data_IF_043455132329
#
_entry.id   IF_043455132329
#
_cell.length_a   1.000
_cell.length_b   1.000
_cell.length_c   1.000
_cell.angle_alpha   90.00
_cell.angle_beta   90.00
_cell.angle_gamma   90.00
#
_symmetry.space_group_name_H-M   'P 1'
#
loop_
_entity.id
_entity.type
_entity.pdbx_description
1 polymer ?
#
# COMPACT_ATOMS: atom_id res chain seq x y z
N UNK A 1 4.73 18.43 10.29
CA UNK A 1 4.35 18.95 9.40
C UNK A 1 5.02 20.37 9.99
N UNK A 2 5.30 21.40 9.20
CA UNK A 2 6.28 22.27 9.56
C UNK A 2 5.14 23.47 9.83
N UNK A 3 5.55 23.53 11.43
CA UNK A 3 4.66 24.18 12.42
C UNK A 3 5.00 25.53 11.65
N UNK A 4 4.10 26.37 11.21
CA UNK A 4 4.20 27.72 10.73
C UNK A 4 2.99 28.41 9.94
N UNK A 5 2.10 27.39 9.24
CA UNK A 5 1.15 27.26 8.60
C UNK A 5 -0.18 27.22 9.32
N UNK A 6 -0.85 27.63 10.25
CA UNK A 6 -2.12 26.80 10.75
C UNK A 6 -3.33 27.18 9.67
N UNK A 7 -3.18 27.92 8.87
CA UNK A 7 -4.53 27.70 8.42
C UNK A 7 -4.98 26.67 6.85
N UNK A 8 -3.62 26.10 6.94
CA UNK A 8 -3.09 25.37 5.55
C UNK A 8 -4.16 23.52 6.17
N UNK A 9 -5.08 23.52 4.81
CA UNK A 9 -5.50 22.30 4.62
C UNK A 9 -4.66 21.40 4.28
N UNK A 10 -4.02 20.18 4.72
CA UNK A 10 -3.18 18.92 4.51
C UNK A 10 -3.95 17.89 4.49
N UNK A 11 -4.00 17.90 2.67
CA UNK A 11 -4.57 16.36 2.20
C UNK A 11 -3.45 15.23 2.30
N UNK A 12 -3.59 14.37 2.17
CA UNK A 12 -2.05 13.12 1.86
C UNK A 12 -3.16 12.14 1.11
N UNK A 13 -2.59 11.56 -0.65
CA UNK A 13 -3.05 10.85 -1.26
C UNK A 13 -2.21 10.25 -1.12
N UNK A 14 -2.44 8.47 -1.10
CA UNK A 14 -1.48 7.89 -1.29
C UNK A 14 -2.38 6.23 -1.52
N UNK A 15 -1.39 5.09 -2.38
CA UNK A 15 -2.31 4.07 -2.89
C UNK A 15 -1.88 2.90 -1.67
N UNK A 16 -3.07 1.88 -1.65
CA UNK A 16 -2.32 0.83 -0.34
C UNK A 16 -1.17 0.35 0.01
N UNK A 17 -0.37 0.51 -1.16
CA UNK A 17 0.71 0.35 -1.03
C UNK A 17 1.56 1.09 -0.29
N UNK A 18 1.53 2.34 -0.60
CA UNK A 18 2.14 3.98 0.27
C UNK A 18 1.19 3.57 2.00
N UNK A 19 0.01 2.80 2.32
CA UNK A 19 -0.58 2.99 3.52
C UNK A 19 -0.05 1.91 4.64
N UNK A 20 -0.33 0.49 4.19
CA UNK A 20 -0.48 -0.69 4.61
C UNK A 20 1.20 -1.01 4.60
N UNK A 21 1.72 -0.71 3.62
CA UNK A 21 3.50 -1.59 3.76
C UNK A 21 4.38 -0.16 4.08
N UNK A 22 5.29 0.56 3.14
CA UNK A 22 6.06 1.40 3.73
C UNK A 22 5.78 2.45 4.39
N UNK A 23 4.26 2.85 4.26
CA UNK A 23 3.95 4.60 5.20
C UNK A 23 3.00 3.67 6.27
N UNK A 24 3.16 3.06 6.72
CA UNK A 24 2.22 2.73 7.78
C UNK A 24 3.03 3.05 9.22
N UNK A 25 4.29 2.45 9.40
CA UNK A 25 4.95 2.89 10.54
C UNK A 25 4.57 4.81 10.72
N UNK A 26 4.81 5.22 9.87
CA UNK A 26 4.66 6.86 9.74
C UNK A 26 3.08 7.76 10.12
N UNK A 27 2.74 6.60 9.39
CA UNK A 27 0.87 7.13 9.73
C UNK A 27 0.29 6.97 10.93
N UNK A 28 0.76 5.45 11.13
CA UNK A 28 0.88 5.67 12.59
C UNK A 28 0.85 6.27 13.62
N UNK A 29 2.18 6.64 13.57
CA UNK A 29 3.23 8.05 14.59
C UNK A 29 2.46 9.26 14.58
N UNK A 30 1.67 9.76 12.90
CA UNK A 30 1.17 10.80 12.86
C UNK A 30 -0.85 10.45 13.46
N UNK A 31 -1.31 9.60 13.60
CA UNK A 31 -2.06 9.61 13.78
C UNK A 31 -2.34 9.21 15.72
N UNK A 32 -1.05 8.75 16.33
CA UNK A 32 -1.04 8.63 17.43
C UNK A 32 -0.44 10.42 18.41
N UNK A 33 -0.32 11.08 17.38
CA UNK A 33 0.29 12.87 17.22
C UNK A 33 -1.04 13.34 17.40
N UNK A 34 -2.35 12.33 16.74
CA UNK A 34 -3.39 13.40 16.37
C UNK A 34 -2.92 14.72 15.68
N UNK A 35 -2.20 14.62 14.49
CA UNK A 35 -1.57 15.35 13.65
C UNK A 35 -3.14 16.18 12.65
N UNK A 36 -3.38 17.12 12.31
CA UNK A 36 -4.45 17.86 11.89
C UNK A 36 -4.13 17.50 9.84
N UNK A 37 -4.50 16.54 9.42
CA UNK A 37 -4.38 16.16 7.70
C UNK A 37 -5.91 15.64 8.05
N UNK A 38 -5.95 15.30 6.30
CA UNK A 38 -6.97 14.31 5.80
C UNK A 38 -5.99 12.91 5.27
N UNK A 39 -6.57 11.55 5.62
CA UNK A 39 -5.52 10.99 4.86
C UNK A 39 -6.42 10.80 3.57
N UNK A 40 -6.12 10.42 2.51
CA UNK A 40 -6.62 9.22 1.65
C UNK A 40 -6.00 8.14 0.87
N UNK A 41 -6.69 6.78 0.96
CA UNK A 41 -6.11 5.86 1.08
C UNK A 41 -6.81 5.54 -0.44
N UNK A 42 -5.86 5.21 -1.46
CA UNK A 42 -6.75 4.76 -2.69
C UNK A 42 -6.35 3.05 -2.85
N UNK A 43 -7.34 2.45 -2.60
CA UNK A 43 -7.20 1.20 -2.67
C UNK A 43 -7.42 0.29 -3.47
N UNK A 44 -6.74 -0.12 -4.21
CA UNK A 44 -6.92 -0.96 -5.61
C UNK A 44 -5.91 -2.61 -5.43
N UNK A 45 -5.75 -2.76 -4.05
CA UNK A 45 -5.06 -4.02 -3.64
C UNK A 45 -4.19 -4.22 -4.28
N UNK A 46 -3.13 -4.02 -4.74
CA UNK A 46 -1.81 -4.47 -4.82
C UNK A 46 -1.07 -2.76 -5.42
N UNK A 47 0.40 -2.79 -5.82
CA UNK A 47 1.38 -1.83 -6.33
C UNK A 47 0.72 -1.40 -7.68
N UNK A 48 0.28 -1.22 -8.19
CA UNK A 48 -0.23 -1.22 -9.65
C UNK A 48 0.34 -0.10 -10.30
N UNK A 49 1.30 0.88 -9.83
CA UNK A 49 2.27 1.27 -10.95
C UNK A 49 3.66 0.68 -11.01
N UNK A 50 4.05 -0.24 -10.40
CA UNK A 50 5.52 -1.14 -10.53
C UNK A 50 4.69 -2.19 -11.38
N UNK A 51 3.39 -2.64 -11.85
CA UNK A 51 3.47 -4.38 -12.16
C UNK A 51 2.57 -5.40 -11.18
N UNK A 52 1.67 -4.37 -10.36
CA UNK A 52 0.96 -5.47 -9.90
C UNK A 52 1.22 -6.42 -9.20
N UNK A 53 2.39 -5.75 -8.24
CA UNK A 53 2.86 -6.80 -7.13
C UNK A 53 1.89 -6.69 -6.28
N UNK A 54 2.04 -7.71 -5.16
CA UNK A 54 0.94 -7.91 -3.58
C UNK A 54 1.38 -6.90 -2.91
N UNK A 55 0.64 -6.07 -2.25
CA UNK A 55 0.43 -5.09 -1.15
C UNK A 55 -0.35 -5.88 0.47
N UNK A 56 0.01 -5.31 1.30
CA UNK A 56 -0.71 -5.41 2.37
C UNK A 56 -2.28 -5.76 2.22
N UNK A 57 -2.71 -5.09 1.15
CA UNK A 57 -4.22 -4.71 1.39
C UNK A 57 -4.89 -6.19 -0.21
N UNK A 58 -3.63 -6.39 -0.85
CA UNK A 58 -4.36 -7.56 -2.05
C UNK A 58 -4.98 -8.52 -0.84
N UNK A 59 -5.72 -9.07 -2.00
CA UNK A 59 -6.60 -10.14 -0.88
C UNK A 59 -6.09 -11.87 -0.81
N UNK A 60 -6.61 -12.48 -0.33
CA UNK A 60 -6.02 -13.78 0.14
C UNK A 60 -6.22 -14.46 -1.55
N UNK A 61 -5.27 -15.43 -2.18
CA UNK A 61 -5.41 -15.79 -3.09
C UNK A 61 -5.37 -15.26 -4.46
N UNK A 62 -5.33 -13.77 -4.58
CA UNK A 62 -5.12 -12.95 -5.59
C UNK A 62 -3.72 -13.19 -6.40
N UNK A 63 -4.01 -13.31 -7.57
CA UNK A 63 -2.67 -13.24 -8.75
C UNK A 63 -2.38 -12.07 -8.92
N UNK A 64 -0.71 -12.03 -8.28
CA UNK A 64 -0.41 -10.67 -8.31
C UNK A 64 1.19 -11.06 -9.44
N UNK A 65 1.79 -9.96 -9.72
CA UNK A 65 3.29 -10.04 -10.31
C UNK A 65 3.98 -10.58 -9.33
N UNK A 66 4.19 -10.07 -8.17
CA UNK A 66 4.63 -11.29 -6.95
C UNK A 66 4.23 -12.46 -6.31
N UNK A 67 3.37 -13.31 -6.37
CA UNK A 67 3.06 -14.11 -5.98
C UNK A 67 3.16 -15.06 -6.67
N UNK A 68 4.31 -16.14 -6.65
CA UNK A 68 4.38 -17.22 -7.28
C UNK A 68 3.04 -18.94 -7.54
N UNK A 69 2.60 -18.91 -8.60
CA UNK A 69 1.46 -19.55 -8.75
C UNK A 69 2.66 -21.02 -8.68
N UNK A 70 2.45 -22.08 -7.92
CA UNK A 70 2.56 -23.24 -7.37
C UNK A 70 3.01 -23.98 -8.59
N UNK A 71 4.18 -24.04 -8.90
CA UNK A 71 4.52 -24.51 -10.28
C UNK A 71 4.13 -25.85 -10.97
N UNK A 72 3.43 -25.50 -11.94
CA UNK A 72 2.99 -27.16 -12.63
C UNK A 72 4.19 -27.85 -12.76
N UNK A 73 4.16 -29.25 -12.17
CA UNK A 73 4.93 -30.02 -12.25
C UNK A 73 5.52 -30.58 -13.35
N UNK A 74 6.21 -29.76 -14.36
CA UNK A 74 6.83 -30.24 -15.52
C UNK A 74 6.43 -31.56 -15.92
N UNK A 75 5.66 -32.24 -16.78
CA UNK A 75 5.47 -33.32 -17.07
C UNK A 75 6.53 -33.50 -17.75
N UNK A 76 7.48 -34.94 -17.69
CA UNK A 76 8.46 -35.22 -17.88
C UNK A 76 8.04 -36.06 -19.30
N UNK A 77 8.81 -35.25 -19.84
CA UNK A 77 8.75 -35.95 -21.45
C UNK A 77 9.21 -37.21 -21.65
N UNK A 78 9.22 -38.27 -21.04
CA UNK A 78 9.38 -39.82 -21.67
C UNK A 78 9.35 -39.58 -23.31
#
# INVERSE_FOLDING_TARGET
MRKGKRDTQVIVLAGDGGTYDIGFQCLSSAAERNEDFLYICLDNEGYMNTGAQKSSSTPHFAKTGSTLQRARPRARRT
#
